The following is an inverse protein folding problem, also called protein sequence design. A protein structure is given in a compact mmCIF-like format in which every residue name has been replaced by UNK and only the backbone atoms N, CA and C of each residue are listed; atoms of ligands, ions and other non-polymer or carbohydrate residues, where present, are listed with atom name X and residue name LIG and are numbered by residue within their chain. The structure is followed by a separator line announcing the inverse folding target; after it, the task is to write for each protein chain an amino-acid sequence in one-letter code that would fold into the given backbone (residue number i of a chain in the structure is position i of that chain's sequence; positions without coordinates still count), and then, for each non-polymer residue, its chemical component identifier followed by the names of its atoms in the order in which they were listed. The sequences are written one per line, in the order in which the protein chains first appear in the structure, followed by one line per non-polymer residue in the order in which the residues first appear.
data_IF_225515981840
#
_entry.id   IF_225515981840
#
_cell.length_a   1.000
_cell.length_b   1.000
_cell.length_c   1.000
_cell.angle_alpha   90.00
_cell.angle_beta   90.00
_cell.angle_gamma   90.00
#
_symmetry.space_group_name_H-M   'P 1'
#
loop_
_entity.id
_entity.type
_entity.pdbx_description
1 polymer ?
#
# COMPACT_ATOMS: atom_id res chain seq x y z
N UNK A 1 6.54 -12.09 -15.92
CA UNK A 1 5.16 -12.30 -15.06
C UNK A 1 5.14 -11.04 -15.46
N UNK A 2 3.70 -10.40 -16.32
CA UNK A 2 3.27 -9.26 -15.88
C UNK A 2 2.64 -8.81 -14.60
N UNK A 3 3.34 -8.30 -13.96
CA UNK A 3 2.94 -7.22 -12.07
C UNK A 3 2.11 -7.06 -13.10
N UNK A 4 0.38 -7.07 -12.87
CA UNK A 4 -0.79 -6.22 -13.00
C UNK A 4 -0.95 -4.90 -11.87
N UNK A 5 0.14 -3.64 -12.72
CA UNK A 5 -0.15 -2.75 -12.11
C UNK A 5 -1.70 -2.47 -11.91
N UNK A 6 -2.01 -1.75 -10.64
CA UNK A 6 -3.37 -1.10 -10.25
C UNK A 6 -3.76 0.15 -11.14
N UNK A 7 -5.26 -0.07 -11.25
CA UNK A 7 -5.81 1.06 -11.91
C UNK A 7 -4.96 2.24 -11.16
N UNK A 8 -4.82 3.51 -11.77
CA UNK A 8 -4.38 4.58 -11.36
C UNK A 8 -5.78 5.54 -10.22
N UNK A 9 -6.81 5.12 -10.42
CA UNK A 9 -8.24 5.58 -10.19
C UNK A 9 -8.29 5.13 -8.56
N UNK A 10 -7.77 4.01 -8.13
CA UNK A 10 -8.04 2.84 -7.30
C UNK A 10 -6.29 3.76 -5.91
N UNK A 11 -5.61 4.87 -6.56
CA UNK A 11 -4.90 5.19 -5.72
C UNK A 11 -5.73 6.41 -4.62
N UNK A 12 -6.34 6.34 -3.29
CA UNK A 12 -6.50 6.87 -2.46
C UNK A 12 -6.40 8.28 -1.95
N UNK A 13 -5.12 8.19 -1.26
CA UNK A 13 -4.42 8.62 -0.56
C UNK A 13 -2.86 8.77 -0.30
N UNK A 14 -2.49 10.22 -0.94
CA UNK A 14 -0.49 9.60 -0.65
C UNK A 14 -0.76 9.73 0.66
N UNK A 15 0.85 8.95 1.23
CA UNK A 15 1.35 8.62 2.61
C UNK A 15 2.97 8.65 2.24
N UNK A 16 3.57 8.56 3.42
CA UNK A 16 4.88 8.36 3.90
C UNK A 16 5.11 6.61 4.38
N UNK A 17 6.60 6.79 4.81
CA UNK A 17 7.28 5.84 5.32
C UNK A 17 7.08 6.30 7.13
N UNK A 18 7.37 7.41 6.77
CA UNK A 18 7.14 8.13 8.38
C UNK A 18 5.67 7.91 9.14
N UNK A 19 4.62 8.16 7.88
CA UNK A 19 2.96 8.14 8.70
C UNK A 19 2.90 6.68 8.93
N UNK A 20 3.30 5.71 8.15
CA UNK A 20 2.97 4.59 8.20
C UNK A 20 4.01 4.30 9.80
N UNK A 21 5.19 4.34 10.07
CA UNK A 21 6.25 4.16 10.93
C UNK A 21 5.40 4.29 12.37
N UNK A 22 4.80 6.30 12.15
CA UNK A 22 4.12 6.68 13.43
C UNK A 22 2.90 5.63 14.16
N UNK A 23 2.28 4.95 12.86
CA UNK A 23 1.12 4.37 12.87
C UNK A 23 1.65 2.87 13.76
N UNK A 24 2.77 2.60 13.86
CA UNK A 24 3.55 1.44 14.38
C UNK A 24 3.64 1.55 15.96
N UNK A 25 3.65 2.79 16.15
CA UNK A 25 3.51 3.21 17.94
C UNK A 25 2.44 3.81 18.53
N UNK A 26 1.25 3.44 17.85
CA UNK A 26 0.24 3.49 18.29
C UNK A 26 -0.03 3.20 19.97
N UNK A 27 -0.96 3.85 20.50
CA UNK A 27 -0.96 3.31 21.77
C UNK A 27 -2.12 2.11 21.67
N UNK A 28 -3.57 1.97 20.93
CA UNK A 28 -3.74 0.78 21.06
C UNK A 28 -2.75 -0.41 20.12
N UNK A 29 -2.68 -1.59 20.63
CA UNK A 29 -1.78 -2.42 20.74
C UNK A 29 -2.45 -3.44 19.24
N UNK A 30 -3.46 -3.13 19.04
CA UNK A 30 -4.29 -3.80 17.97
C UNK A 30 -3.56 -3.14 16.83
N UNK A 31 -3.90 -1.92 17.12
CA UNK A 31 -3.30 -0.82 15.65
C UNK A 31 -2.12 -1.03 15.29
N UNK A 32 -1.26 -1.04 16.19
CA UNK A 32 -0.30 -1.10 16.06
C UNK A 32 0.33 -2.27 15.62
N UNK A 33 0.26 -3.57 16.55
CA UNK A 33 0.57 -4.99 15.48
C UNK A 33 -0.17 -5.12 13.84
N UNK A 34 -0.80 -4.42 13.71
CA UNK A 34 -1.19 -4.37 12.45
C UNK A 34 -0.58 -3.54 11.14
N UNK A 35 -0.18 -2.14 12.11
CA UNK A 35 1.02 -1.72 10.89
C UNK A 35 2.33 -2.22 10.93
N UNK A 36 2.59 -2.83 11.99
CA UNK A 36 4.12 -3.47 12.29
C UNK A 36 4.24 -4.81 10.97
N UNK A 37 2.81 -5.86 11.25
CA UNK A 37 2.56 -6.55 10.17
C UNK A 37 2.63 -6.06 8.41
N UNK A 38 1.91 -5.18 8.27
CA UNK A 38 2.00 -4.05 7.21
C UNK A 38 3.64 -3.60 6.83
N UNK A 39 4.43 -3.15 8.10
CA UNK A 39 5.61 -2.45 7.53
C UNK A 39 6.34 -3.58 6.74
N UNK A 40 6.51 -4.76 7.70
CA UNK A 40 6.91 -5.91 7.38
C UNK A 40 6.93 -6.39 5.99
N UNK A 41 5.47 -6.57 5.78
CA UNK A 41 4.94 -7.21 4.08
C UNK A 41 5.58 -6.28 3.33
N UNK A 42 5.27 -4.76 3.22
CA UNK A 42 5.80 -3.76 2.02
C UNK A 42 7.18 -3.40 2.36
N UNK A 43 8.23 -3.72 3.49
CA UNK A 43 9.51 -3.91 2.98
C UNK A 43 10.42 -4.14 1.42
N UNK A 44 9.55 -5.52 0.60
CA UNK A 44 10.05 -5.48 -0.77
C UNK A 44 10.08 -4.13 -1.46
N UNK A 45 8.45 -3.76 -1.32
CA UNK A 45 7.98 -2.68 -1.79
C UNK A 45 9.04 -0.95 -1.73
N UNK A 46 9.65 -0.67 -0.37
CA UNK A 46 9.78 0.03 -0.41
C UNK A 46 11.92 -0.05 -0.63
N UNK A 47 12.13 -1.11 -0.66
CA UNK A 47 13.30 -1.40 -1.61
C UNK A 47 13.93 -1.28 -2.81
N UNK A 48 12.43 -0.59 -2.96
CA UNK A 48 12.19 -0.49 -4.98
C UNK A 48 12.16 1.09 -4.84
N UNK A 49 11.80 2.18 -4.00
CA UNK A 49 11.67 3.48 -4.00
C UNK A 49 13.05 4.01 -4.04
N UNK A 50 13.12 4.85 -5.21
CA UNK A 50 13.85 5.85 -5.57
C UNK A 50 13.86 7.49 -4.95
N UNK A 51 14.73 7.83 -5.08
CA UNK A 51 14.35 9.30 -5.03
C UNK A 51 13.32 10.47 -5.63
N UNK A 52 12.14 11.15 -5.55
CA UNK A 52 11.54 11.79 -6.05
C UNK A 52 10.22 10.83 -6.17
N UNK A 53 10.39 9.55 -5.89
CA UNK A 53 8.96 8.71 -6.14
C UNK A 53 7.81 9.21 -4.48
N UNK A 54 6.85 9.18 -4.81
CA UNK A 54 5.90 9.02 -4.11
C UNK A 54 5.19 7.68 -3.68
N UNK A 55 4.58 7.88 -2.60
CA UNK A 55 3.48 6.35 -1.78
C UNK A 55 2.57 6.78 -1.60
N UNK A 56 1.53 5.85 -2.40
CA UNK A 56 0.21 6.07 -1.80
C UNK A 56 -0.53 4.76 -1.39
N UNK A 57 -1.45 5.02 -0.52
CA UNK A 57 -2.63 4.16 -0.10
C UNK A 57 -3.45 4.00 -1.41
N UNK A 58 -3.82 2.47 -1.79
CA UNK A 58 -5.16 2.36 -2.92
C UNK A 58 -6.08 1.38 -2.25
N UNK A 59 -7.06 1.26 -2.72
CA UNK A 59 -8.51 0.36 -2.61
C UNK A 59 -8.62 -0.09 -3.97
N UNK A 60 -8.87 -0.92 -4.09
CA UNK A 60 -10.08 -1.50 -5.00
C UNK A 60 -11.71 -1.25 -4.76
N UNK A 61 -12.51 -0.93 -5.77
CA UNK A 61 -13.83 -0.63 -5.42
C UNK A 61 -15.02 -1.87 -4.36
N UNK A 62 -15.88 -1.24 -3.93
CA UNK A 62 -16.43 -2.30 -4.06
C UNK A 62 -17.12 -3.08 -4.72
N UNK A 63 -17.23 -2.96 -5.73
CA UNK A 63 -18.17 -4.02 -6.78
C UNK A 63 -17.09 -5.20 -7.38
N UNK A 64 -15.58 -5.31 -6.87
CA UNK A 64 -14.48 -5.95 -7.08
C UNK A 64 -14.63 -6.52 -6.41
N UNK A 65 -14.78 -6.53 -4.96
CA UNK A 65 -14.80 -7.19 -3.52
C UNK A 65 -15.41 -8.31 -3.70
N UNK A 66 -16.84 -8.72 -4.38
CA UNK A 66 -17.57 -9.73 -4.66
C UNK A 66 -16.84 -11.00 -5.20
N UNK A 67 -15.62 -10.58 -6.36
CA UNK A 67 -15.08 -12.01 -6.44
C UNK A 67 -13.43 -12.36 -5.82
N UNK A 68 -12.56 -11.09 -5.51
CA UNK A 68 -11.22 -11.16 -4.95
C UNK A 68 -11.32 -10.63 -3.75
N UNK A 69 -11.75 -10.46 -3.15
CA UNK A 69 -12.00 -9.80 -1.65
C UNK A 69 -11.41 -9.13 -1.13
N UNK A 70 -11.26 -7.90 -2.17
CA UNK A 70 -11.09 -6.73 -2.26
C UNK A 70 -9.82 -6.49 -1.71
N UNK A 71 -8.94 -5.94 -3.24
CA UNK A 71 -7.52 -5.59 -3.04
C UNK A 71 -7.10 -3.90 -2.48
N UNK A 72 -6.67 -3.88 -1.37
CA UNK A 72 -5.82 -2.39 -0.67
C UNK A 72 -4.79 -2.53 -0.39
N UNK A 73 -4.00 -1.70 -0.11
CA UNK A 73 -2.28 -1.70 -0.40
C UNK A 73 -1.66 -0.34 -0.60
N UNK A 74 -0.22 -0.50 -0.84
CA UNK A 74 0.81 0.00 -1.36
C UNK A 74 1.00 0.17 -2.75
N UNK A 75 1.13 1.56 -3.07
CA UNK A 75 1.56 1.81 -4.81
C UNK A 75 2.42 2.62 -4.57
N UNK A 76 4.11 2.67 -5.42
CA UNK A 76 5.02 3.59 -5.52
C UNK A 76 4.46 4.60 -6.88
N UNK A 77 4.65 5.75 -7.24
CA UNK A 77 3.97 6.11 -8.49
C UNK A 77 5.53 7.25 -7.99
N UNK A 78 5.82 7.44 -9.70
CA UNK A 78 7.00 8.19 -10.19
C UNK A 78 6.29 8.66 -11.57
N UNK A 79 7.31 10.29 -11.44
CA UNK A 79 6.35 10.99 -12.48
C UNK A 79 4.23 10.91 -12.44
N UNK A 80 3.54 10.45 -11.85
CA UNK A 80 2.56 10.50 -12.03
C UNK A 80 2.41 8.94 -12.65
N UNK A 81 3.47 7.91 -12.74
CA UNK A 81 2.87 6.85 -13.37
C UNK A 81 3.23 5.66 -12.07
N UNK A 82 2.57 4.49 -12.45
CA UNK A 82 2.43 3.56 -11.29
C UNK A 82 3.69 2.68 -11.54
N UNK A 83 4.89 2.50 -10.40
CA UNK A 83 5.96 1.71 -10.89
C UNK A 83 5.65 0.30 -10.11
N UNK A 84 5.45 0.63 -9.14
CA UNK A 84 4.97 -1.24 -8.48
C UNK A 84 3.64 -0.71 -7.31
N UNK A 85 3.12 -1.81 -7.18
CA UNK A 85 2.08 -2.26 -5.83
C UNK A 85 2.59 -3.39 -5.34
N UNK A 86 1.85 -3.25 -3.97
CA UNK A 86 1.90 -4.87 -3.20
C UNK A 86 0.22 -4.90 -2.65
N UNK A 87 -0.67 -5.57 -3.25
CA UNK A 87 -1.63 -5.55 -2.23
C UNK A 87 -1.69 -6.90 -1.02
N UNK A 88 -2.41 -6.23 0.17
CA UNK A 88 -2.64 -6.78 1.28
C UNK A 88 -4.41 -7.43 0.91
N UNK A 89 -4.47 -8.62 1.30
CA UNK A 89 -5.55 -9.16 1.14
C UNK A 89 -5.98 -9.06 3.07
N UNK A 90 -7.07 -7.95 3.16
CA UNK A 90 -7.46 -8.35 4.38
C UNK A 90 -8.16 -9.68 4.74
N UNK A 91 -7.77 -10.18 5.36
CA UNK A 91 -8.08 -11.83 5.88
C UNK A 91 -9.04 -11.73 6.70
#
# INVERSE_FOLDING_TARGET
MDSHLIPKEWLTAPTTLQEIMATCNNPDPQVAAVANHYLNQAAPLFQKMQPGDELWNYSSPNSHWANNRGDAGLAIVRNGELIASMCMVRN
#
